data_IF_036991171713
#
_entry.id   IF_036991171713
#
_cell.length_a   1.000
_cell.length_b   1.000
_cell.length_c   1.000
_cell.angle_alpha   90.00
_cell.angle_beta   90.00
_cell.angle_gamma   90.00
#
_symmetry.space_group_name_H-M   'P 1'
#
loop_
_entity.id
_entity.type
_entity.pdbx_description
1 polymer ?
#
# COMPACT_ATOMS: atom_id res chain seq x y z
N UNK A 1 10.18 12.50 -16.83
CA UNK A 1 9.42 12.51 -15.78
C UNK A 1 8.87 11.06 -14.96
N UNK A 2 9.82 10.32 -14.17
CA UNK A 2 9.99 9.41 -13.67
C UNK A 2 9.07 8.78 -12.73
N UNK A 3 8.13 8.09 -13.31
CA UNK A 3 6.39 7.75 -12.28
C UNK A 3 6.86 7.10 -11.10
N UNK A 4 6.43 7.37 -10.30
CA UNK A 4 6.73 6.74 -9.04
C UNK A 4 6.43 4.55 -9.26
N UNK A 5 7.10 3.71 -8.26
CA UNK A 5 6.80 2.40 -8.75
C UNK A 5 5.92 1.89 -7.91
N UNK A 6 6.12 0.61 -7.96
CA UNK A 6 5.45 0.03 -6.82
C UNK A 6 6.06 -0.19 -5.57
N UNK A 7 5.43 0.42 -4.44
CA UNK A 7 6.03 0.37 -3.35
C UNK A 7 6.89 1.66 -3.01
N UNK A 8 6.55 3.03 -3.65
CA UNK A 8 6.87 4.02 -3.58
C UNK A 8 5.38 5.39 -4.20
N UNK A 9 5.45 6.64 -3.55
CA UNK A 9 4.77 7.15 -3.49
C UNK A 9 5.79 8.43 -4.30
N UNK A 10 4.89 9.35 -5.02
CA UNK A 10 5.64 10.63 -5.61
C UNK A 10 5.82 11.78 -4.18
N UNK A 11 6.84 12.35 -4.05
CA UNK A 11 6.87 13.31 -3.13
C UNK A 11 7.22 14.42 -3.96
N UNK A 12 7.84 15.15 -4.88
CA UNK A 12 7.70 16.18 -5.51
C UNK A 12 7.59 15.99 -6.72
N UNK A 13 6.54 16.71 -7.61
CA UNK A 13 6.89 17.02 -8.75
C UNK A 13 7.95 17.44 -9.47
N UNK A 14 8.57 16.89 -10.90
CA UNK A 14 9.27 17.80 -11.65
C UNK A 14 9.24 19.27 -11.71
N UNK A 15 10.03 20.08 -12.07
CA UNK A 15 10.34 21.34 -12.27
C UNK A 15 11.02 21.29 -13.75
N UNK A 16 11.24 22.56 -14.49
CA UNK A 16 11.57 22.85 -15.63
C UNK A 16 13.26 22.49 -14.58
N UNK A 17 14.03 22.33 -13.44
CA UNK A 17 15.31 22.22 -13.31
C UNK A 17 15.55 21.24 -12.36
N UNK A 18 14.32 20.27 -12.46
CA UNK A 18 14.45 19.28 -11.41
C UNK A 18 13.42 17.74 -11.61
N UNK A 19 14.30 16.57 -11.53
CA UNK A 19 13.42 15.62 -12.24
C UNK A 19 12.18 15.26 -11.11
N UNK A 20 11.56 14.30 -10.69
CA UNK A 20 10.16 13.69 -9.79
C UNK A 20 11.31 12.78 -8.93
N UNK A 21 10.76 13.86 -7.80
CA UNK A 21 11.24 12.48 -6.58
C UNK A 21 10.08 11.72 -6.01
N UNK A 22 11.09 10.64 -5.63
CA UNK A 22 10.06 9.54 -5.25
C UNK A 22 10.33 8.82 -4.05
N UNK A 23 9.54 8.83 -2.89
CA UNK A 23 10.01 8.14 -1.81
C UNK A 23 8.65 6.48 -1.45
N UNK A 24 9.68 5.50 -1.19
CA UNK A 24 8.91 4.73 -0.18
C UNK A 24 7.78 4.99 0.57
N UNK A 25 7.16 3.95 0.27
CA UNK A 25 5.66 3.64 1.60
C UNK A 25 6.18 3.69 3.06
N UNK A 26 5.52 4.45 3.55
CA UNK A 26 5.90 4.00 5.11
C UNK A 26 5.20 2.46 5.78
N UNK A 27 5.68 2.06 6.89
CA UNK A 27 4.94 0.74 7.38
C UNK A 27 3.50 1.05 7.82
N UNK A 28 2.70 -0.13 6.92
CA UNK A 28 1.23 -0.10 7.48
C UNK A 28 0.43 0.53 5.93
N UNK A 29 1.60 1.12 4.90
CA UNK A 29 1.55 1.61 3.75
C UNK A 29 1.16 0.65 2.44
N UNK A 30 1.11 0.72 1.59
CA UNK A 30 1.42 -0.02 0.40
C UNK A 30 1.22 0.94 -0.74
N UNK A 31 1.44 0.52 -2.40
CA UNK A 31 1.26 1.15 -3.54
C UNK A 31 1.89 0.18 -4.68
N UNK A 32 0.30 -0.48 -4.93
CA UNK A 32 0.59 -1.69 -5.78
C UNK A 32 0.86 -1.25 -7.38
N UNK A 33 0.82 0.24 -7.84
CA UNK A 33 0.65 0.25 -9.48
C UNK A 33 2.10 1.39 -9.74
N UNK A 34 1.78 1.48 -10.51
CA UNK A 34 2.80 2.85 -10.91
C UNK A 34 1.69 4.06 -11.20
N UNK A 35 1.90 4.88 -10.09
CA UNK A 35 0.53 5.59 -9.71
C UNK A 35 1.28 7.01 -9.14
N UNK A 36 1.06 8.06 -9.90
CA UNK A 36 1.40 9.83 -9.19
C UNK A 36 0.68 10.21 -7.83
N UNK A 37 -0.27 8.76 -6.86
CA UNK A 37 -0.63 8.80 -5.96
C UNK A 37 -0.01 8.71 -4.84
N UNK A 38 -0.62 9.27 -3.69
CA UNK A 38 0.00 8.24 -2.28
C UNK A 38 -0.14 7.13 -2.03
N UNK A 39 0.74 6.49 -1.40
CA UNK A 39 0.33 5.25 -0.93
C UNK A 39 -0.59 4.94 0.07
N UNK A 40 -1.61 3.75 -0.11
CA UNK A 40 -2.59 3.30 0.66
C UNK A 40 -2.30 3.00 1.58
N UNK A 41 -3.00 3.37 3.02
CA UNK A 41 -3.09 2.26 4.01
C UNK A 41 -3.35 0.80 4.25
N UNK A 42 -2.76 0.03 4.42
CA UNK A 42 -3.06 -1.50 4.47
C UNK A 42 -4.32 -1.70 5.26
N UNK A 43 -5.08 -3.11 4.71
CA UNK A 43 -6.37 -3.42 5.50
C UNK A 43 -5.87 -3.96 6.65
N UNK A 44 -7.18 -3.53 7.95
CA UNK A 44 -7.51 -4.13 9.28
C UNK A 44 -7.58 -4.90 9.24
N UNK A 45 -6.60 -6.38 9.30
CA UNK A 45 -7.42 -7.61 9.90
C UNK A 45 -7.50 -7.61 11.63
N UNK A 46 -8.65 -8.26 11.80
CA UNK A 46 -9.03 -8.19 13.12
C UNK A 46 -9.77 -9.57 13.70
N UNK A 47 -8.84 -10.52 14.83
CA UNK A 47 -9.34 -11.37 14.99
C UNK A 47 -10.88 -11.41 15.70
N UNK A 48 -10.91 -10.55 16.44
CA UNK A 48 -12.84 -9.87 16.92
C UNK A 48 -13.67 -10.01 16.03
N UNK A 49 -13.23 -9.43 14.91
CA UNK A 49 -14.03 -9.01 14.20
C UNK A 49 -14.40 -10.65 13.03
N UNK A 50 -13.45 -11.51 13.58
CA UNK A 50 -13.91 -12.88 12.77
C UNK A 50 -12.70 -13.08 11.53
N UNK A 51 -11.81 -12.00 11.38
CA UNK A 51 -10.99 -12.14 10.38
C UNK A 51 -9.41 -12.45 10.88
N UNK A 52 -8.18 -13.06 9.88
CA UNK A 52 -7.15 -13.46 10.14
C UNK A 52 -6.52 -12.60 8.67
N UNK A 53 -4.82 -12.17 9.11
CA UNK A 53 -3.83 -12.06 8.14
C UNK A 53 -3.29 -13.36 7.72
N UNK A 54 -3.56 -13.40 6.17
CA UNK A 54 -2.97 -14.86 5.61
C UNK A 54 -1.64 -14.37 4.57
N UNK A 55 -1.75 -12.78 4.50
CA UNK A 55 -0.79 -12.05 3.78
C UNK A 55 -0.56 -10.90 4.57
N UNK A 56 0.83 -10.38 4.67
CA UNK A 56 1.55 -9.46 5.32
C UNK A 56 0.86 -8.35 4.33
N UNK A 57 1.27 -6.65 5.24
CA UNK A 57 1.19 -5.89 4.80
C UNK A 57 2.51 -5.82 3.85
N UNK A 58 2.82 -5.33 3.12
CA UNK A 58 4.02 -5.36 2.13
C UNK A 58 4.03 -3.69 1.34
N UNK A 59 4.90 -2.85 1.02
CA UNK A 59 5.25 -1.67 0.60
C UNK A 59 4.31 -1.82 -1.14
N UNK A 60 4.59 -3.10 -1.98
CA UNK A 60 4.46 -3.33 -3.35
C UNK A 60 2.79 -4.05 -2.87
N UNK A 61 2.08 -4.30 -1.79
CA UNK A 61 0.92 -5.26 -1.92
C UNK A 61 0.22 -4.47 -0.53
N UNK A 62 -1.42 -5.06 -0.95
CA UNK A 62 -2.12 -5.00 0.72
C UNK A 62 -2.09 -6.26 1.20
N UNK A 63 -2.49 -5.94 2.88
CA UNK A 63 -2.48 -7.39 3.65
C UNK A 63 -3.78 -7.70 3.41
N UNK A 64 -3.62 -9.11 3.10
CA UNK A 64 -4.88 -9.67 2.76
C UNK A 64 -5.17 -10.90 3.83
N UNK A 65 -6.67 -10.31 4.30
CA UNK A 65 -7.46 -11.07 5.35
C UNK A 65 -8.50 -12.29 5.04
N UNK A 66 -8.29 -13.31 5.89
CA UNK A 66 -9.20 -14.36 5.41
C UNK A 66 -10.37 -14.46 6.84
N UNK A 67 -11.70 -14.63 6.34
CA UNK A 67 -12.65 -14.79 7.32
C UNK A 67 -12.42 -16.15 8.16
N UNK A 68 -12.40 -16.14 9.36
CA UNK A 68 -12.78 -17.51 9.88
C UNK A 68 -13.82 -17.80 9.77
N UNK A 69 -13.90 -19.46 9.90
CA UNK A 69 -14.88 -20.43 9.80
C UNK A 69 -16.04 -20.16 10.89
N UNK A 70 -17.44 -19.87 10.44
CA UNK A 70 -18.49 -19.43 11.80
C UNK A 70 -18.98 -17.67 11.20
N UNK A 71 -17.68 -16.94 10.88
CA UNK A 71 -17.60 -15.58 10.51
C UNK A 71 -18.40 -15.49 9.16
N UNK A 72 -18.11 -16.31 8.36
CA UNK A 72 -18.22 -16.23 7.09
C UNK A 72 -19.98 -16.52 7.00
N UNK A 73 -20.48 -15.31 6.28
CA UNK A 73 -22.31 -15.22 6.05
C UNK A 73 -22.45 -17.17 5.38
#
# INVERSE_FOLDING_TARGET
>A
LTPAVAGQRMRSRCTASADTACSPCQDGYFSSQHHHGFCRSCTVCSARRGSVEVKPCEKTSDRECECRAGFAP
#
